data_IF_585067247726
#
_entry.id   IF_585067247726
#
_cell.length_a   1.000
_cell.length_b   1.000
_cell.length_c   1.000
_cell.angle_alpha   90.00
_cell.angle_beta   90.00
_cell.angle_gamma   90.00
#
_symmetry.space_group_name_H-M   'P 1'
#
loop_
_entity.id
_entity.type
_entity.pdbx_description
1 polymer ?
#
# COMPACT_ATOMS: atom_id res chain seq x y z
N UNK A 1 -18.67 -5.67 -0.60
CA UNK A 1 -18.68 -7.29 -0.90
C UNK A 1 -17.54 -8.28 -0.96
N UNK A 2 -16.56 -7.50 -1.13
CA UNK A 2 -15.23 -8.48 -1.34
C UNK A 2 -15.00 -9.24 0.28
N UNK A 3 -14.80 -8.63 1.01
CA UNK A 3 -14.62 -9.07 3.04
C UNK A 3 -15.93 -10.01 3.35
N UNK A 4 -17.02 -9.71 2.83
CA UNK A 4 -18.51 -10.52 3.22
C UNK A 4 -18.34 -12.19 2.21
N UNK A 5 -17.59 -12.27 0.73
CA UNK A 5 -18.07 -12.70 0.22
C UNK A 5 -17.02 -13.57 -0.11
N UNK A 6 -15.35 -13.42 0.46
CA UNK A 6 -13.86 -13.63 0.26
C UNK A 6 -13.89 -13.67 -1.32
N UNK A 7 -13.95 -13.00 -1.90
CA UNK A 7 -13.49 -12.53 -3.11
C UNK A 7 -13.05 -11.25 -3.25
N UNK A 8 -11.37 -11.68 -3.06
CA UNK A 8 -10.74 -10.27 -2.95
C UNK A 8 -10.60 -9.33 -4.91
N UNK A 9 -10.20 -8.33 -3.94
CA UNK A 9 -10.17 -7.13 -4.78
C UNK A 9 -8.94 -7.30 -5.30
N UNK A 10 -8.70 -6.91 -6.81
CA UNK A 10 -7.32 -6.05 -7.50
C UNK A 10 -7.10 -4.86 -7.15
N UNK A 11 -7.19 -3.94 -6.14
CA UNK A 11 -7.58 -2.52 -5.69
C UNK A 11 -5.98 -2.01 -4.72
N UNK A 12 -4.79 -1.99 -5.61
CA UNK A 12 -3.63 -1.32 -4.73
C UNK A 12 -4.02 0.42 -4.51
N UNK A 13 -4.35 0.48 -2.95
CA UNK A 13 -4.37 1.62 -2.47
C UNK A 13 -3.04 2.12 -1.74
N UNK A 14 -3.02 3.15 -1.47
CA UNK A 14 -1.76 3.18 -0.59
C UNK A 14 -1.85 2.77 1.05
N UNK A 15 -1.16 2.76 1.34
CA UNK A 15 -1.41 2.17 3.19
C UNK A 15 -1.89 3.53 3.99
N UNK A 16 -2.13 4.63 3.61
CA UNK A 16 -2.67 5.41 3.87
C UNK A 16 -4.34 5.72 4.04
N UNK A 17 -4.56 5.31 2.98
CA UNK A 17 -6.18 4.51 2.98
C UNK A 17 -6.47 3.94 3.49
N UNK A 18 -6.04 3.12 3.99
CA UNK A 18 -6.18 1.39 4.62
C UNK A 18 -6.21 1.90 5.79
N UNK A 19 -5.33 3.15 6.50
CA UNK A 19 -5.16 3.86 7.54
C UNK A 19 -6.19 4.37 8.05
N UNK A 20 -6.59 5.38 7.28
CA UNK A 20 -7.49 5.71 7.46
C UNK A 20 -9.08 4.73 7.23
N UNK A 21 -9.35 3.63 6.73
CA UNK A 21 -10.44 3.09 6.72
C UNK A 21 -10.31 2.20 8.01
N UNK A 22 -9.05 1.70 8.55
CA UNK A 22 -9.32 0.81 9.96
C UNK A 22 -9.52 1.93 11.00
N UNK A 23 -9.28 3.45 10.79
CA UNK A 23 -9.59 4.60 12.20
C UNK A 23 -7.94 4.58 12.83
N UNK A 24 -7.06 3.86 12.31
CA UNK A 24 -5.29 3.81 12.86
C UNK A 24 -5.32 5.48 12.39
N UNK A 25 -4.22 6.59 13.28
CA UNK A 25 -3.92 7.36 12.82
C UNK A 25 -2.91 8.03 11.55
N UNK A 26 -2.74 8.53 10.85
CA UNK A 26 -2.06 8.85 9.64
C UNK A 26 -0.64 9.55 10.41
N UNK A 27 -0.01 9.33 10.13
CA UNK A 27 1.37 10.15 10.42
C UNK A 27 2.27 10.73 9.17
N UNK A 28 3.30 11.95 9.31
CA UNK A 28 3.62 12.47 7.95
C UNK A 28 4.48 11.41 7.30
N UNK A 29 5.24 10.33 7.40
CA UNK A 29 5.94 9.17 6.85
C UNK A 29 4.86 9.22 6.11
N UNK A 30 3.74 8.49 6.51
CA UNK A 30 2.39 8.02 5.20
C UNK A 30 2.11 8.83 3.92
N UNK A 31 2.57 10.27 3.90
CA UNK A 31 2.39 11.17 3.00
C UNK A 31 3.23 11.38 2.73
N UNK A 32 4.66 11.31 3.43
CA UNK A 32 5.76 11.28 2.67
C UNK A 32 6.13 9.74 1.40
N UNK A 33 5.54 9.26 2.21
CA UNK A 33 5.75 7.63 1.19
C UNK A 33 4.66 7.87 -0.14
N UNK A 34 3.96 8.88 -0.13
CA UNK A 34 3.08 9.30 -1.48
C UNK A 34 3.04 10.06 -2.61
N UNK A 35 3.95 11.59 -1.64
CA UNK A 35 4.29 12.64 -1.85
C UNK A 35 5.85 13.10 -1.00
N UNK A 36 6.74 12.51 -1.52
CA UNK A 36 7.94 12.63 -1.06
C UNK A 36 8.52 14.06 -1.31
N UNK A 37 8.27 14.56 -2.98
CA UNK A 37 8.61 15.90 -3.43
C UNK A 37 7.99 16.93 -2.74
N UNK A 38 6.83 16.86 -2.14
CA UNK A 38 5.83 18.16 -1.50
C UNK A 38 7.06 18.32 -0.01
N UNK A 39 7.04 17.31 0.78
CA UNK A 39 7.55 16.62 1.89
C UNK A 39 9.11 17.41 1.61
N UNK A 40 9.60 16.90 0.93
CA UNK A 40 11.48 17.32 0.56
C UNK A 40 11.65 18.61 1.03
N UNK A 41 11.35 19.88 -0.60
CA UNK A 41 10.84 20.57 -0.83
C UNK A 41 10.74 21.83 0.45
N UNK A 42 9.41 21.41 1.33
CA UNK A 42 9.26 22.32 2.24
C UNK A 42 10.21 21.86 3.69
N UNK A 43 10.97 20.58 3.72
CA UNK A 43 11.90 20.26 4.64
C UNK A 43 12.92 21.06 4.25
N UNK A 44 13.65 21.12 3.16
CA UNK A 44 14.81 21.72 2.41
C UNK A 44 14.68 23.34 2.91
N UNK A 45 13.53 23.86 2.79
CA UNK A 45 13.08 25.17 2.60
C UNK A 45 13.00 25.63 3.81
N UNK A 46 12.73 24.61 4.96
CA UNK A 46 12.59 24.95 6.22
C UNK A 46 14.00 24.96 6.75
N UNK A 47 14.93 23.68 6.48
CA UNK A 47 16.53 23.90 6.79
C UNK A 47 17.08 24.52 6.30
N UNK A 48 16.98 25.40 4.86
CA UNK A 48 17.98 27.03 4.44
C UNK A 48 17.32 28.07 5.46
N UNK A 49 15.97 28.03 5.79
CA UNK A 49 16.04 29.41 6.82
C UNK A 49 16.22 28.94 7.83
N UNK A 50 16.76 28.00 8.38
CA UNK A 50 17.09 27.96 10.03
C UNK A 50 18.56 27.83 9.84
N UNK A 51 19.23 27.74 8.81
CA UNK A 51 20.76 27.51 8.59
C UNK A 51 20.88 29.58 8.13
N UNK A 52 20.36 30.07 7.63
CA UNK A 52 20.29 30.95 7.26
C UNK A 52 19.81 32.33 8.37
N UNK A 53 19.23 32.03 9.23
CA UNK A 53 18.73 32.26 10.64
C UNK A 53 20.29 31.91 11.98
N UNK A 54 20.74 31.15 11.61
CA UNK A 54 21.92 30.46 12.27
C UNK A 54 23.36 31.93 11.83
N UNK A 55 23.46 31.80 10.73
CA UNK A 55 24.52 33.01 10.02
C UNK A 55 24.56 34.43 10.31
N UNK A 56 23.45 34.28 10.19
CA UNK A 56 22.74 36.09 10.73
C UNK A 56 23.04 36.28 12.09
N UNK A 57 22.81 35.81 13.02
CA UNK A 57 23.20 35.94 14.32
C UNK A 57 24.47 36.27 14.71
N UNK A 58 25.47 35.89 13.72
CA UNK A 58 27.12 36.53 13.31
C UNK A 58 27.15 37.79 12.99
N UNK A 59 26.19 38.07 12.16
CA UNK A 59 26.61 39.02 11.59
C UNK A 59 25.35 40.04 11.41
N UNK A 60 25.33 41.30 12.09
CA UNK A 60 23.95 42.04 12.12
C UNK A 60 23.99 43.00 11.12
N UNK A 61 24.26 42.97 9.82
CA UNK A 61 24.75 43.48 8.48
C UNK A 61 23.66 42.85 7.00
N UNK A 62 23.15 41.65 7.12
CA UNK A 62 22.59 40.74 6.04
C UNK A 62 21.24 41.14 5.96
N UNK A 63 20.72 41.53 5.25
CA UNK A 63 19.07 42.16 4.54
C UNK A 63 18.58 40.49 4.46
N UNK A 64 18.07 39.98 5.27
CA UNK A 64 17.54 38.37 5.38
C UNK A 64 16.31 38.93 4.52
N UNK A 65 15.50 39.70 5.09
CA UNK A 65 14.20 39.65 4.61
C UNK A 65 14.24 39.45 2.95
N UNK A 66 15.21 40.47 2.30
CA UNK A 66 15.19 40.98 0.44
C UNK A 66 15.57 39.17 0.21
N UNK A 67 16.48 38.57 0.55
CA UNK A 67 16.59 37.41 0.07
C UNK A 67 15.76 36.44 0.44
N UNK A 68 15.13 36.49 1.29
CA UNK A 68 13.75 35.29 1.72
C UNK A 68 12.66 35.79 0.96
N UNK A 69 12.39 36.90 0.87
CA UNK A 69 11.02 37.36 -0.45
C UNK A 69 11.23 37.13 -1.61
N UNK A 70 12.97 37.39 -1.95
CA UNK A 70 13.16 37.00 -3.08
C UNK A 70 12.90 35.25 -3.77
N UNK A 71 12.91 34.66 -3.02
CA UNK A 71 13.10 32.64 -2.98
C UNK A 71 11.71 32.68 -2.64
N UNK A 72 11.08 33.25 -2.01
CA UNK A 72 9.14 33.03 -1.84
C UNK A 72 8.50 33.81 -1.81
N UNK A 73 8.81 35.04 -3.16
CA UNK A 73 7.83 35.52 -3.75
C UNK A 73 6.69 35.49 -4.42
N UNK A 74 6.26 33.86 -4.88
CA UNK A 74 5.24 33.44 -4.99
C UNK A 74 4.36 32.19 -4.43
N UNK A 75 5.28 32.40 -3.28
CA UNK A 75 4.27 31.42 -1.58
C UNK A 75 3.48 32.31 -1.19
N UNK A 76 2.26 31.90 -1.06
CA UNK A 76 1.37 32.41 -0.39
C UNK A 76 0.59 31.09 0.83
N UNK A 77 -0.17 31.38 1.41
CA UNK A 77 -0.93 30.21 2.21
C UNK A 77 -2.13 30.03 1.63
N UNK A 78 -1.78 29.24 1.22
CA UNK A 78 -2.61 28.41 -0.06
C UNK A 78 -1.76 27.30 -0.63
N UNK A 79 -2.60 26.19 -0.95
CA UNK A 79 -1.94 25.03 -1.96
C UNK A 79 -2.76 24.20 -2.86
N UNK A 80 -2.11 23.94 -3.77
CA UNK A 80 -2.89 23.43 -4.80
C UNK A 80 -3.12 22.23 -4.33
N UNK A 81 -4.37 21.60 -4.62
CA UNK A 81 -4.76 20.17 -4.27
C UNK A 81 -4.31 19.44 -5.10
N UNK A 82 -4.20 17.68 -5.13
CA UNK A 82 -4.22 16.76 -6.15
C UNK A 82 -5.45 16.80 -7.50
N UNK A 83 -6.23 17.43 -7.14
CA UNK A 83 -7.20 17.57 -7.90
C UNK A 83 -7.23 18.61 -9.19
N UNK A 84 -5.76 19.60 -8.60
CA UNK A 84 -5.76 20.86 -9.59
C UNK A 84 -6.28 22.53 -8.99
N UNK A 85 -6.99 22.10 -8.01
CA UNK A 85 -8.33 23.06 -7.44
C UNK A 85 -7.08 23.75 -6.29
N UNK A 86 -7.09 25.36 -6.10
CA UNK A 86 -6.12 26.25 -4.82
C UNK A 86 -7.10 25.80 -3.76
N UNK A 87 -6.47 25.69 -2.83
CA UNK A 87 -7.64 25.47 -1.18
C UNK A 87 -6.27 26.80 -0.57
N UNK A 88 -7.07 27.83 0.42
CA UNK A 88 -6.56 28.57 1.14
C UNK A 88 -6.43 28.10 2.42
N UNK A 89 -5.10 27.82 3.39
CA UNK A 89 -4.85 27.35 4.57
C UNK A 89 -4.71 27.66 5.62
N UNK A 90 -5.38 29.47 5.72
CA UNK A 90 -5.76 30.56 6.43
C UNK A 90 -6.77 30.72 5.77
N UNK A 91 -7.91 32.05 6.16
CA UNK A 91 -8.75 32.77 5.78
C UNK A 91 -8.11 33.84 5.32
N UNK A 92 -8.39 34.63 3.33
CA UNK A 92 -7.79 35.23 2.86
C UNK A 92 -6.10 34.51 2.24
N UNK A 93 -6.03 33.17 2.92
CA UNK A 93 -4.44 32.83 2.79
C UNK A 93 -3.86 33.01 1.06
N UNK A 94 -5.01 33.24 0.55
CA UNK A 94 -3.94 33.53 -1.18
C UNK A 94 -3.69 34.89 -1.23
N UNK A 95 -4.12 35.82 -0.11
CA UNK A 95 -3.33 37.24 -0.54
C UNK A 95 -2.19 37.32 0.85
N UNK A 96 -2.30 36.31 1.53
CA UNK A 96 -1.08 36.54 2.29
C UNK A 96 0.52 35.86 1.67
N UNK A 97 1.40 36.85 2.03
CA UNK A 97 2.61 36.53 1.39
C UNK A 97 3.29 35.66 2.57
N UNK A 98 4.20 34.61 2.13
CA UNK A 98 5.05 34.00 3.59
C UNK A 98 6.38 34.65 3.41
N UNK A 99 6.49 35.25 4.84
CA UNK A 99 7.61 36.07 5.60
C UNK A 99 7.98 35.09 6.04
N UNK A 100 9.53 35.53 7.02
CA UNK A 100 10.68 34.51 7.13
C UNK A 100 10.24 34.27 8.83
N UNK A 101 8.74 35.08 9.10
CA UNK A 101 8.39 35.29 10.41
C UNK A 101 7.13 34.22 10.51
N UNK A 102 6.43 34.66 9.17
CA UNK A 102 4.99 32.92 9.13
C UNK A 102 5.66 32.16 8.46
N UNK A 103 6.48 31.62 7.67
CA UNK A 103 7.42 30.95 7.42
C UNK A 103 6.83 29.00 7.92
N UNK A 104 7.45 29.22 9.26
CA UNK A 104 7.03 28.06 10.56
C UNK A 104 5.57 27.60 10.46
N UNK A 105 4.44 28.49 10.56
CA UNK A 105 3.23 28.71 10.86
C UNK A 105 2.61 28.06 9.01
N UNK A 106 3.13 28.68 7.68
CA UNK A 106 3.09 27.80 6.62
C UNK A 106 3.09 26.31 6.27
N UNK A 107 4.56 26.11 7.04
CA UNK A 107 4.65 24.47 6.92
C UNK A 107 4.05 24.02 7.82
N UNK A 108 3.67 23.79 8.83
CA UNK A 108 2.78 23.57 9.78
C UNK A 108 1.21 23.18 9.04
N UNK A 109 0.55 24.22 8.33
CA UNK A 109 -0.73 24.07 8.14
C UNK A 109 -0.57 23.52 6.75
N UNK A 110 0.42 23.87 5.58
CA UNK A 110 0.52 22.76 4.68
C UNK A 110 0.82 21.16 5.13
N UNK A 111 1.48 20.93 5.78
CA UNK A 111 1.26 19.54 6.18
C UNK A 111 0.14 18.96 6.57
N UNK A 112 -0.86 19.50 7.57
CA UNK A 112 -2.00 19.73 8.05
C UNK A 112 -3.11 19.17 6.90
N UNK A 113 -2.80 20.10 6.04
CA UNK A 113 -3.91 19.82 4.82
C UNK A 113 -3.47 18.74 4.44
N UNK A 114 -2.09 18.78 3.70
CA UNK A 114 -1.92 16.98 2.77
C UNK A 114 -2.24 15.59 3.90
N UNK A 115 -2.30 16.04 5.06
CA UNK A 115 -2.86 14.83 6.13
C UNK A 115 -4.32 14.51 6.05
N UNK A 116 -5.42 15.66 5.48
CA UNK A 116 -6.42 15.59 5.34
C UNK A 116 -7.29 16.00 4.17
N UNK A 117 -6.26 15.87 3.19
CA UNK A 117 -6.70 16.28 1.89
C UNK A 117 -7.73 15.29 1.31
N UNK A 118 -7.48 13.75 1.85
CA UNK A 118 -7.96 13.01 1.55
C UNK A 118 -9.69 12.40 2.00
N UNK A 119 -9.89 13.57 2.66
CA UNK A 119 -10.66 12.94 4.14
C UNK A 119 -12.44 12.46 3.81
N UNK A 120 -12.41 14.10 2.85
CA UNK A 120 -13.84 13.83 2.51
C UNK A 120 -14.08 12.89 1.02
N UNK A 121 -13.13 11.96 0.37
CA UNK A 121 -13.41 11.09 0.05
C UNK A 121 -13.58 9.60 0.45
N UNK A 122 -12.15 9.50 1.83
CA UNK A 122 -12.88 8.12 2.21
C UNK A 122 -13.89 8.33 3.35
N UNK A 123 -14.68 9.66 3.68
CA UNK A 123 -15.74 9.67 4.24
C UNK A 123 -17.07 8.78 3.39
N UNK A 124 -16.76 9.02 2.50
CA UNK A 124 -17.56 8.06 1.22
C UNK A 124 -17.26 7.08 0.67
N UNK A 125 -16.10 6.72 1.02
CA UNK A 125 -15.54 5.15 0.63
C UNK A 125 -16.13 4.61 2.32
N UNK A 126 -15.72 4.73 3.57
CA UNK A 126 -16.57 4.77 5.09
C UNK A 126 -17.63 4.25 4.37
N UNK A 127 -18.55 5.18 4.58
CA UNK A 127 -20.25 5.86 4.04
C UNK A 127 -20.87 4.33 3.58
N UNK A 128 -19.80 3.95 2.12
CA UNK A 128 -20.23 3.05 1.19
C UNK A 128 -20.28 1.61 1.98
N UNK A 129 -19.01 1.27 2.76
CA UNK A 129 -18.31 0.27 3.45
C UNK A 129 -19.56 -0.02 4.61
N UNK A 130 -19.79 0.77 5.51
CA UNK A 130 -20.86 0.65 6.67
C UNK A 130 -22.32 0.24 6.18
N UNK A 131 -22.87 0.45 4.79
CA UNK A 131 -24.04 -0.41 4.60
C UNK A 131 -23.84 -1.70 4.11
N UNK A 132 -22.82 -2.18 4.05
CA UNK A 132 -22.29 -3.78 4.28
C UNK A 132 -21.59 -4.68 5.46
N UNK A 133 -20.88 -3.50 6.19
CA UNK A 133 -20.08 -3.92 7.34
C UNK A 133 -20.33 -2.94 8.34
N UNK A 134 -20.65 -3.08 9.36
CA UNK A 134 -20.63 -2.30 10.92
C UNK A 134 -19.38 -1.43 10.73
N UNK A 135 -19.31 -0.37 11.28
CA UNK A 135 -17.68 0.06 11.20
C UNK A 135 -17.00 -0.19 12.41
N UNK A 136 -17.90 -0.91 13.78
CA UNK A 136 -16.92 -0.81 14.67
C UNK A 136 -16.56 -2.62 14.13
N UNK A 137 -16.65 -3.08 13.35
CA UNK A 137 -15.88 -4.19 13.15
C UNK A 137 -14.08 -4.04 12.15
N UNK A 138 -14.88 -2.53 11.33
CA UNK A 138 -13.46 -2.09 10.33
C UNK A 138 -12.28 -1.55 11.51
N UNK A 139 -12.71 -1.15 12.49
CA UNK A 139 -12.16 -0.70 13.74
C UNK A 139 -11.11 -1.49 14.41
N UNK A 140 -11.73 -3.09 14.22
CA UNK A 140 -10.81 -4.22 14.98
C UNK A 140 -9.82 -4.37 13.94
N UNK A 141 -9.80 -4.17 12.50
CA UNK A 141 -8.96 -4.73 11.74
C UNK A 141 -7.40 -3.44 12.24
N UNK A 142 -6.40 -3.87 12.22
CA UNK A 142 -5.12 -2.67 11.60
C UNK A 142 -5.65 -2.27 10.18
N UNK A 143 -4.81 -2.11 9.41
CA UNK A 143 -4.85 -1.37 8.31
C UNK A 143 -3.80 -2.45 7.20
N UNK A 144 -3.00 -2.92 7.99
CA UNK A 144 -2.45 -4.26 6.66
C UNK A 144 -3.48 -5.90 6.89
N UNK A 145 -4.41 -5.67 7.91
CA UNK A 145 -5.17 -6.81 7.98
C UNK A 145 -6.57 -6.38 7.35
N UNK A 146 -7.06 -5.13 7.22
CA UNK A 146 -7.95 -4.75 6.54
C UNK A 146 -7.66 -4.43 4.82
N UNK A 147 -6.25 -4.72 4.57
CA UNK A 147 -5.73 -4.80 3.48
C UNK A 147 -5.43 -6.24 2.90
N UNK A 148 -5.26 -7.28 3.27
CA UNK A 148 -5.11 -8.57 3.45
C UNK A 148 -6.37 -9.48 3.23
N UNK A 149 -7.53 -8.83 4.03
CA UNK A 149 -9.30 -9.11 4.07
C UNK A 149 -9.60 -8.45 2.86
N UNK A 150 -9.31 -7.94 1.91
CA UNK A 150 -9.45 -7.35 0.67
C UNK A 150 -9.38 -7.62 -0.17
N UNK A 151 -7.86 -7.19 -1.15
CA UNK A 151 -7.28 -7.67 -1.34
C UNK A 151 -6.22 -8.79 -1.47
N UNK A 152 -6.39 -9.78 -0.73
CA UNK A 152 -5.31 -10.72 -0.25
C UNK A 152 -4.04 -10.62 0.02
N UNK A 153 -3.20 -11.50 0.32
CA UNK A 153 -2.38 -11.47 0.92
C UNK A 153 -1.16 -11.62 -0.17
N UNK A 154 -0.59 -10.24 -0.61
CA UNK A 154 0.70 -9.99 -2.09
C UNK A 154 1.53 -11.25 -2.17
N UNK A 155 2.17 -12.21 -1.35
CA UNK A 155 2.67 -13.00 -0.84
C UNK A 155 2.65 -14.52 -0.97
N UNK A 156 2.76 -15.40 -1.71
CA UNK A 156 2.27 -16.85 -1.61
C UNK A 156 2.91 -17.38 -0.23
N UNK A 157 2.13 -18.06 0.49
CA UNK A 157 2.78 -18.66 1.53
C UNK A 157 2.79 -20.01 1.19
N UNK A 158 4.11 -20.78 0.88
CA UNK A 158 4.01 -22.03 0.34
C UNK A 158 3.83 -22.74 1.72
N UNK A 159 3.76 -22.91 2.90
CA UNK A 159 4.11 -23.70 4.02
C UNK A 159 2.31 -23.92 4.37
N UNK A 160 1.79 -23.14 3.81
CA UNK A 160 0.04 -22.81 4.13
C UNK A 160 -0.46 -23.86 3.35
N UNK A 161 0.35 -23.34 1.76
CA UNK A 161 -0.46 -24.14 0.34
C UNK A 161 -0.33 -25.52 0.65
N UNK A 162 1.53 -25.59 1.49
CA UNK A 162 1.59 -27.31 1.65
C UNK A 162 0.71 -28.09 2.31
N UNK A 163 0.31 -27.68 3.58
CA UNK A 163 -0.46 -28.40 4.62
C UNK A 163 -1.70 -28.24 4.37
N UNK A 164 -1.99 -27.78 2.91
CA UNK A 164 -3.85 -28.03 2.21
C UNK A 164 -3.52 -28.27 1.14
N UNK A 165 -2.32 -29.48 0.67
CA UNK A 165 -2.51 -29.89 -0.39
C UNK A 165 -2.74 -31.73 -0.16
N UNK A 166 -3.60 -31.85 -1.79
CA UNK A 166 -3.64 -33.51 -1.43
C UNK A 166 -2.26 -34.07 -2.97
N UNK A 167 -2.53 -34.92 -2.38
CA UNK A 167 -1.21 -35.87 -3.26
C UNK A 167 -2.48 -37.33 -3.73
N UNK A 168 -2.43 -36.94 -4.95
CA UNK A 168 -3.55 -38.15 -5.92
C UNK A 168 -2.47 -39.13 -6.46
N UNK A 169 -2.96 -40.54 -6.72
CA UNK A 169 -2.32 -41.72 -6.86
C UNK A 169 -1.28 -42.79 -6.02
N UNK A 170 -0.36 -42.88 -6.75
CA UNK A 170 0.81 -43.16 -5.64
C UNK A 170 1.51 -42.05 -5.12
N UNK A 171 1.42 -40.90 -5.07
CA UNK A 171 2.53 -39.74 -4.30
C UNK A 171 1.79 -39.64 -3.02
N UNK A 172 3.40 -38.92 -2.53
CA UNK A 172 2.94 -38.68 -0.72
C UNK A 172 4.17 -37.65 -0.68
N UNK A 173 4.11 -36.78 0.70
CA UNK A 173 5.18 -35.56 0.65
C UNK A 173 6.27 -36.03 0.21
N UNK A 174 6.51 -37.82 0.52
CA UNK A 174 8.15 -38.01 0.88
C UNK A 174 8.51 -38.68 -1.11
N UNK A 175 7.89 -38.40 -2.15
CA UNK A 175 8.00 -38.54 -3.18
C UNK A 175 8.94 -37.92 -4.12
N UNK A 176 10.06 -38.42 -4.47
CA UNK A 176 10.79 -37.20 -5.07
C UNK A 176 10.91 -35.99 -5.91
N UNK A 177 9.49 -36.66 -6.66
CA UNK A 177 8.58 -35.34 -7.77
C UNK A 177 8.22 -34.42 -6.97
N UNK A 178 6.95 -34.80 -5.94
CA UNK A 178 7.03 -34.12 -4.68
C UNK A 178 7.60 -32.63 -3.77
N UNK A 179 9.16 -33.79 -4.02
CA UNK A 179 9.87 -32.86 -3.37
C UNK A 179 10.74 -31.76 -3.85
N UNK A 180 10.89 -32.44 -5.04
CA UNK A 180 11.77 -31.32 -6.39
C UNK A 180 10.25 -30.28 -6.86
N UNK A 181 9.36 -30.74 -6.77
CA UNK A 181 8.47 -29.59 -6.93
C UNK A 181 8.04 -28.15 -6.14
N UNK A 182 8.14 -28.51 -4.53
CA UNK A 182 8.37 -27.74 -3.57
C UNK A 182 9.41 -27.28 -3.68
N UNK A 183 10.39 -27.62 -3.74
CA UNK A 183 12.41 -27.12 -3.89
C UNK A 183 12.50 -26.24 -4.76
N UNK A 184 11.64 -26.14 -5.97
CA UNK A 184 11.67 -25.29 -7.41
C UNK A 184 10.46 -24.25 -6.90
N UNK A 185 9.29 -24.43 -5.98
CA UNK A 185 8.33 -23.57 -5.57
C UNK A 185 8.65 -22.69 -4.60
N UNK A 186 10.08 -22.80 -3.83
CA UNK A 186 11.14 -21.82 -3.18
C UNK A 186 11.71 -21.13 -2.93
N UNK A 187 12.66 -22.13 -3.65
CA UNK A 187 14.35 -21.51 -4.19
C UNK A 187 14.09 -20.88 -5.32
N UNK A 188 13.17 -21.30 -6.66
CA UNK A 188 13.61 -20.60 -7.64
C UNK A 188 12.63 -19.67 -8.30
N UNK A 189 11.25 -19.93 -7.45
CA UNK A 189 9.89 -18.88 -7.99
C UNK A 189 10.17 -17.82 -8.22
N UNK A 190 10.09 -16.62 -8.53
CA UNK A 190 9.45 -15.59 -8.03
C UNK A 190 7.67 -15.21 -7.93
N UNK A 191 7.49 -14.62 -7.00
CA UNK A 191 6.03 -14.40 -6.45
C UNK A 191 5.04 -14.18 -7.80
N UNK A 192 5.89 -13.87 -8.71
CA UNK A 192 4.74 -13.69 -10.48
C UNK A 192 4.68 -14.84 -10.53
N UNK A 193 5.48 -15.84 -10.50
CA UNK A 193 5.91 -17.24 -11.34
C UNK A 193 4.77 -18.08 -10.38
N UNK A 194 5.21 -17.99 -9.35
CA UNK A 194 4.04 -18.45 -8.36
C UNK A 194 2.82 -18.30 -8.49
N UNK A 195 2.07 -16.78 -8.57
CA UNK A 195 0.81 -16.66 -8.88
C UNK A 195 0.31 -16.87 -10.37
N UNK A 196 1.31 -17.25 -10.97
CA UNK A 196 1.04 -17.88 -12.52
C UNK A 196 0.90 -19.62 -12.28
N UNK A 197 2.05 -20.00 -11.33
CA UNK A 197 1.34 -21.53 -11.18
C UNK A 197 -0.47 -21.55 -10.59
N UNK A 198 -0.52 -21.21 -9.55
CA UNK A 198 -1.78 -21.08 -8.91
C UNK A 198 -3.37 -20.49 -9.64
N UNK A 199 -2.71 -19.57 -10.65
CA UNK A 199 -3.90 -19.40 -11.75
C UNK A 199 -3.86 -20.31 -12.82
N UNK A 200 -2.58 -21.23 -13.07
CA UNK A 200 -2.61 -22.45 -14.00
C UNK A 200 -3.38 -23.39 -13.16
N UNK A 201 -3.26 -23.84 -12.40
CA UNK A 201 -3.27 -25.04 -11.35
C UNK A 201 -4.87 -24.77 -10.86
N UNK A 202 -5.45 -23.27 -10.62
CA UNK A 202 -6.81 -23.18 -9.38
C UNK A 202 -7.25 -22.08 -9.92
N UNK A 203 -6.99 -21.25 -10.94
CA UNK A 203 -7.54 -20.32 -11.61
C UNK A 203 -7.48 -18.88 -10.61
N UNK A 204 -6.77 -18.94 -9.77
CA UNK A 204 -7.01 -17.83 -8.55
C UNK A 204 -5.44 -17.28 -8.50
N UNK A 205 -5.26 -16.04 -8.31
CA UNK A 205 -3.95 -15.39 -7.93
C UNK A 205 -3.37 -15.74 -6.31
N UNK A 206 -4.12 -15.82 -5.76
CA UNK A 206 -4.28 -15.69 -4.27
C UNK A 206 -4.54 -16.64 -3.36
N UNK A 207 -3.76 -16.99 -2.45
CA UNK A 207 -4.67 -17.80 -1.86
C UNK A 207 -5.25 -17.94 -0.72
N UNK A 208 -6.53 -18.36 0.14
CA UNK A 208 -7.15 -18.44 0.89
C UNK A 208 -5.82 -18.17 2.21
N UNK A 209 -6.83 -16.92 3.45
CA UNK A 209 -5.71 -16.14 4.46
C UNK A 209 -5.47 -17.59 5.46
N UNK A 210 -6.46 -18.62 6.03
CA UNK A 210 -6.26 -19.26 6.80
C UNK A 210 -6.82 -21.13 6.33
N UNK A 211 -6.48 -21.95 7.18
CA UNK A 211 -6.96 -23.37 6.68
C UNK A 211 -8.01 -23.63 6.17
N UNK A 212 -8.80 -22.97 7.12
CA UNK A 212 -10.23 -23.36 7.04
C UNK A 212 -10.95 -22.66 5.59
N UNK A 213 -10.81 -21.78 5.30
CA UNK A 213 -10.96 -20.91 4.07
C UNK A 213 -10.54 -21.94 2.94
N UNK A 214 -9.99 -22.87 2.78
CA UNK A 214 -9.15 -24.31 1.58
C UNK A 214 -10.93 -24.75 1.35
N UNK A 215 -11.79 -23.80 0.67
CA UNK A 215 -12.74 -24.82 0.22
C UNK A 215 -12.82 -25.95 -0.77
N UNK A 216 -11.98 -26.15 -1.65
CA UNK A 216 -10.94 -26.64 -2.42
C UNK A 216 -9.73 -27.09 -2.13
N UNK A 217 -9.18 -28.16 -2.21
CA UNK A 217 -7.98 -28.42 -2.14
C UNK A 217 -6.61 -28.66 -3.01
N UNK A 218 -5.65 -28.17 -2.83
CA UNK A 218 -4.89 -28.12 -3.87
C UNK A 218 -4.22 -29.77 -4.23
N UNK A 219 -4.14 -29.89 -5.52
CA UNK A 219 -4.15 -31.58 -6.07
C UNK A 219 -3.07 -31.46 -6.85
N UNK A 220 -2.30 -32.59 -6.68
CA UNK A 220 -0.87 -33.05 -7.21
C UNK A 220 -0.90 -34.67 -7.43
N UNK A 221 -1.36 -34.64 -8.80
CA UNK A 221 -1.38 -36.45 -8.83
C UNK A 221 -0.65 -36.93 -10.09
N UNK A 222 -0.20 -38.24 -10.14
CA UNK A 222 0.19 -38.54 -11.47
C UNK A 222 -1.02 -38.41 -12.36
N UNK A 223 -0.02 -39.06 -13.25
CA UNK A 223 -0.92 -38.28 -14.74
C UNK A 223 -1.03 -40.15 -15.01
N UNK A 224 -2.11 -40.85 -15.47
CA UNK A 224 -2.06 -42.19 -15.94
C UNK A 224 -1.67 -41.81 -17.99
N UNK A 225 -0.63 -41.77 -18.65
CA UNK A 225 0.21 -42.10 -19.50
C UNK A 225 -0.52 -43.43 -20.02
N UNK A 226 -1.40 -43.35 -21.13
CA UNK A 226 -1.52 -45.07 -21.39
C UNK A 226 -0.25 -45.61 -22.30
N UNK A 227 0.60 -44.63 -23.09
CA UNK A 227 1.55 -45.21 -24.03
C UNK A 227 2.90 -44.24 -23.85
N UNK A 228 3.34 -43.94 -22.79
CA UNK A 228 4.28 -42.64 -23.29
C UNK A 228 5.59 -42.38 -21.87
N UNK A 229 6.68 -42.14 -21.66
CA UNK A 229 7.36 -42.03 -20.93
C UNK A 229 6.79 -40.62 -20.45
N UNK A 230 7.07 -40.56 -19.05
CA UNK A 230 6.70 -39.58 -18.11
C UNK A 230 7.37 -38.21 -18.02
N UNK A 231 8.83 -38.53 -18.49
CA UNK A 231 9.52 -37.37 -18.23
C UNK A 231 9.85 -36.50 -19.70
N UNK A 232 8.88 -36.65 -20.68
CA UNK A 232 8.46 -36.52 -21.71
C UNK A 232 7.16 -35.44 -21.97
N UNK A 233 6.43 -35.23 -21.24
CA UNK A 233 5.23 -34.62 -21.16
C UNK A 233 5.59 -33.64 -20.26
N UNK A 234 4.83 -32.54 -20.49
CA UNK A 234 4.63 -31.33 -19.49
C UNK A 234 3.59 -31.57 -18.49
N UNK A 235 3.12 -31.10 -17.49
CA UNK A 235 2.35 -30.80 -16.55
C UNK A 235 1.09 -30.22 -17.26
N UNK A 236 -0.04 -30.93 -16.53
CA UNK A 236 -1.20 -30.64 -17.25
C UNK A 236 -2.54 -30.54 -16.34
N UNK A 237 -3.06 -29.94 -16.57
CA UNK A 237 -4.29 -29.61 -15.50
C UNK A 237 -5.58 -30.55 -15.98
N UNK A 238 -5.98 -31.30 -14.99
CA UNK A 238 -7.61 -31.62 -15.27
C UNK A 238 -8.89 -29.83 -14.18
N UNK A 239 -9.59 -30.38 -15.33
CA UNK A 239 -10.35 -29.41 -14.81
C UNK A 239 -12.32 -30.26 -13.86
#
# INVERSE_FOLDING_TARGET
MAIRRKHYLNVKFPSLVWKQLSNEPITVEDIEAIDSQSFTIINEAEKKIEQIRSVIAADADNDIDSLFSSIMSELRFDVVSSSGQTYELIRDGSNIPITVENFKQYCKYYRQYRLNEFNRQIDFVRQGLHNIVPCYYLSLFTANELEEATCGKDRIDIELLQRNVCYGGCYSEESPPIQRFWKVLNEMFNEDQKKALLIFAWGRSTLPIRDEDFEMKFCISEFDIYDGEVDKTLPSKYI
#
